data_IF_862814283125
#
_entry.id   IF_862814283125
#
_cell.length_a   1.000
_cell.length_b   1.000
_cell.length_c   1.000
_cell.angle_alpha   90.00
_cell.angle_beta   90.00
_cell.angle_gamma   90.00
#
_symmetry.space_group_name_H-M   'P 1'
#
loop_
_entity.id
_entity.type
_entity.pdbx_description
1 polymer ?
#
# COMPACT_ATOMS: atom_id res chain seq x y z
N UNK A 1 -0.37 14.25 8.23
CA UNK A 1 -1.48 13.93 7.09
C UNK A 1 -2.74 15.21 6.85
N UNK A 2 -2.81 16.06 7.65
CA UNK A 2 -3.49 17.24 7.90
C UNK A 2 -3.36 18.28 6.64
N UNK A 3 -2.48 18.70 6.47
CA UNK A 3 -1.66 19.79 5.50
C UNK A 3 -2.00 18.67 3.93
N UNK A 4 -1.70 17.69 4.17
CA UNK A 4 -1.83 16.67 2.90
C UNK A 4 -3.27 16.74 2.49
N UNK A 5 -4.30 16.25 3.12
CA UNK A 5 -5.82 16.05 2.99
C UNK A 5 -6.37 17.82 3.07
N UNK A 6 -5.87 18.69 2.92
CA UNK A 6 -5.86 20.02 2.99
C UNK A 6 -6.00 20.47 1.66
N UNK A 7 -5.21 20.02 1.22
CA UNK A 7 -4.55 20.33 -0.41
C UNK A 7 -4.62 19.52 -1.77
N UNK A 8 -4.90 18.43 -1.43
CA UNK A 8 -5.86 16.80 -2.44
C UNK A 8 -7.08 16.45 -1.83
N UNK A 9 -7.54 16.69 -3.26
CA UNK A 9 -8.95 16.24 -3.60
C UNK A 9 -9.29 14.48 -2.55
N UNK A 10 -8.06 13.64 -2.94
CA UNK A 10 -8.09 11.98 -2.52
C UNK A 10 -6.83 11.79 -2.22
N UNK A 11 -6.10 11.36 -0.67
CA UNK A 11 -4.72 10.85 -0.14
C UNK A 11 -4.71 9.63 -0.07
N UNK A 12 -3.96 8.60 -0.36
CA UNK A 12 -3.70 7.67 -0.54
C UNK A 12 -2.28 7.62 0.55
N UNK A 13 -2.46 6.80 1.11
CA UNK A 13 -1.41 6.24 2.36
C UNK A 13 -0.85 5.09 2.26
N UNK A 14 -0.08 4.44 1.68
CA UNK A 14 0.68 2.92 1.96
C UNK A 14 1.14 2.85 2.93
N UNK A 15 1.30 2.25 4.12
CA UNK A 15 1.88 1.98 5.28
C UNK A 15 2.18 0.90 5.25
N UNK A 16 3.69 0.53 5.69
CA UNK A 16 4.75 -0.47 4.99
C UNK A 16 5.36 -1.03 6.28
N UNK A 17 5.82 -2.59 6.49
CA UNK A 17 6.07 -2.94 7.82
C UNK A 17 5.34 -3.40 8.87
N UNK A 18 5.47 -4.29 9.25
CA UNK A 18 4.24 -5.69 9.91
C UNK A 18 3.77 -4.68 11.43
N UNK A 19 4.28 -4.64 12.46
CA UNK A 19 3.79 -4.21 14.01
C UNK A 19 3.85 -2.45 13.61
N UNK A 20 4.89 -2.08 13.56
CA UNK A 20 5.12 -0.42 13.67
C UNK A 20 3.95 -0.21 12.31
N UNK A 21 3.56 -0.21 11.60
CA UNK A 21 2.57 0.42 10.82
C UNK A 21 0.74 0.09 11.51
N UNK A 22 0.58 -0.95 12.57
CA UNK A 22 -0.46 -1.06 12.53
C UNK A 22 -0.34 -0.11 13.82
N UNK A 23 0.61 -0.72 14.54
CA UNK A 23 0.49 0.43 15.84
C UNK A 23 0.63 2.01 15.39
N UNK A 24 1.16 2.69 14.57
CA UNK A 24 1.03 3.71 13.56
C UNK A 24 -0.59 4.20 13.39
N UNK A 25 -0.83 3.33 13.17
CA UNK A 25 -2.40 3.52 12.28
C UNK A 25 -3.44 3.58 13.46
N UNK A 26 -3.26 2.39 14.47
CA UNK A 26 -4.13 2.58 15.91
C UNK A 26 -4.25 3.54 16.69
N UNK A 27 -3.03 4.45 16.54
CA UNK A 27 -2.88 5.55 16.92
C UNK A 27 -3.00 6.60 16.50
N UNK A 28 -3.02 7.07 15.14
CA UNK A 28 -3.82 8.06 14.11
C UNK A 28 -5.07 7.74 13.58
N UNK A 29 -5.25 6.44 13.69
CA UNK A 29 -7.15 6.60 13.42
C UNK A 29 -7.67 7.21 13.64
N UNK A 30 -8.11 7.74 15.00
CA UNK A 30 -8.73 8.59 15.60
C UNK A 30 -8.59 9.64 15.28
N UNK A 31 -7.83 10.29 15.09
CA UNK A 31 -7.91 11.43 13.81
C UNK A 31 -7.79 12.19 12.01
N UNK A 32 -7.51 10.39 11.86
CA UNK A 32 -7.26 10.36 10.53
C UNK A 32 -9.37 9.77 10.09
N UNK A 33 -9.39 9.09 10.56
CA UNK A 33 -10.67 8.50 11.08
C UNK A 33 -11.73 9.78 9.99
N UNK A 34 -11.83 11.12 10.64
CA UNK A 34 -12.76 12.46 10.21
C UNK A 34 -12.25 13.04 9.10
N UNK A 35 -11.14 12.41 8.57
CA UNK A 35 -11.05 12.65 6.91
C UNK A 35 -11.60 11.77 6.08
N UNK A 36 -12.65 11.78 5.19
CA UNK A 36 -13.41 11.33 4.15
C UNK A 36 -12.56 11.20 3.06
N UNK A 37 -11.59 12.35 2.72
CA UNK A 37 -10.64 12.24 1.61
C UNK A 37 -9.28 10.90 1.51
N UNK A 38 -9.26 10.27 2.63
CA UNK A 38 -7.63 9.65 3.00
C UNK A 38 -8.84 8.20 3.08
N UNK A 39 -7.70 7.45 1.84
CA UNK A 39 -7.44 6.15 1.83
C UNK A 39 -6.59 5.25 2.55
N UNK A 40 -6.00 4.34 3.29
CA UNK A 40 -4.97 4.30 4.35
C UNK A 40 -5.15 2.36 3.44
N UNK A 41 -3.88 1.91 3.19
CA UNK A 41 -3.42 0.79 2.67
C UNK A 41 -2.24 0.02 3.63
N UNK A 42 -2.63 -0.89 4.14
CA UNK A 42 -1.16 -1.86 4.63
C UNK A 42 -0.75 -2.44 3.53
N UNK A 43 0.51 -2.95 3.15
CA UNK A 43 0.98 -3.41 2.47
C UNK A 43 1.89 -4.40 3.56
N UNK A 44 1.59 -6.09 3.41
CA UNK A 44 2.40 -6.78 3.91
C UNK A 44 4.02 -6.52 3.76
N UNK A 45 4.86 -6.84 5.23
CA UNK A 45 5.79 -6.83 4.94
C UNK A 45 7.05 -8.40 3.53
N UNK A 46 6.48 -8.90 3.49
CA UNK A 46 6.51 -9.79 2.36
C UNK A 46 6.39 -9.67 1.51
N UNK A 47 5.46 -9.06 0.68
CA UNK A 47 5.13 -8.75 -0.54
C UNK A 47 5.86 -7.48 -0.70
N UNK A 48 6.22 -6.33 0.12
CA UNK A 48 7.44 -5.29 -0.25
C UNK A 48 8.86 -5.84 -0.47
N UNK A 49 9.09 -7.20 0.67
CA UNK A 49 10.38 -7.70 0.05
C UNK A 49 10.64 -8.64 -1.38
N UNK A 50 9.54 -9.19 -1.39
CA UNK A 50 9.40 -9.78 -2.50
C UNK A 50 9.63 -9.02 -3.56
N UNK A 51 8.70 -7.94 -4.16
CA UNK A 51 8.53 -6.87 -4.55
C UNK A 51 9.94 -6.32 -4.28
N UNK A 52 10.86 -5.87 -3.71
CA UNK A 52 12.21 -4.89 -3.69
C UNK A 52 13.02 -6.32 -4.57
N UNK A 53 13.28 -7.82 -3.73
CA UNK A 53 14.08 -8.72 -4.93
C UNK A 53 13.63 -8.74 -6.63
N UNK A 54 12.43 -8.48 -6.84
CA UNK A 54 12.12 -8.24 -7.81
C UNK A 54 13.12 -7.27 -9.02
N UNK A 55 13.35 -5.81 -8.03
CA UNK A 55 13.79 -4.59 -8.33
C UNK A 55 14.95 -4.86 -9.07
N UNK A 56 15.22 -4.73 -10.32
CA UNK A 56 16.16 -5.25 -11.03
C UNK A 56 16.75 -3.91 -12.35
N UNK A 57 18.18 -4.01 -13.01
CA UNK A 57 18.43 -2.44 -13.63
C UNK A 57 17.68 -3.27 -14.95
N UNK A 58 17.10 -2.53 -15.89
CA UNK A 58 16.03 -2.73 -16.76
C UNK A 58 14.87 -3.51 -16.68
N UNK A 59 13.85 -3.73 -15.68
CA UNK A 59 12.58 -4.05 -15.54
C UNK A 59 11.79 -4.29 -16.42
N UNK A 60 11.14 -5.21 -17.13
CA UNK A 60 9.62 -5.52 -17.14
C UNK A 60 9.10 -6.56 -16.62
N UNK A 61 7.43 -5.40 -16.20
CA UNK A 61 6.81 -5.74 -14.93
C UNK A 61 5.66 -5.44 -15.97
N UNK A 62 5.08 -6.99 -15.44
CA UNK A 62 3.46 -7.08 -15.81
C UNK A 62 2.47 -6.91 -14.60
N UNK A 63 1.98 -5.73 -15.02
CA UNK A 63 0.85 -5.37 -13.48
C UNK A 63 -0.24 -5.99 -13.88
N UNK A 64 -1.26 -6.57 -13.29
CA UNK A 64 -2.52 -7.36 -13.26
C UNK A 64 -3.35 -6.93 -12.21
N UNK A 65 -3.78 -6.21 -12.30
CA UNK A 65 -5.31 -5.50 -10.86
C UNK A 65 -6.72 -6.46 -11.03
N UNK A 66 -6.81 -7.00 -10.40
CA UNK A 66 -8.23 -7.84 -10.35
C UNK A 66 -9.08 -7.82 -9.07
N UNK A 67 -9.97 -7.59 -8.94
CA UNK A 67 -11.08 -7.54 -7.70
C UNK A 67 -10.20 -6.83 -6.64
N UNK A 68 -9.24 -5.92 -6.57
CA UNK A 68 -8.65 -5.56 -5.73
C UNK A 68 -7.30 -5.89 -5.34
N UNK A 69 -6.96 -7.26 -5.68
CA UNK A 69 -5.72 -8.04 -5.79
C UNK A 69 -4.80 -7.76 -7.21
N UNK A 70 -3.56 -7.43 -6.82
CA UNK A 70 -2.44 -6.88 -7.63
C UNK A 70 -1.59 -7.72 -7.80
N UNK A 71 -0.94 -8.78 -9.34
CA UNK A 71 -0.27 -9.37 -9.71
C UNK A 71 0.85 -8.81 -10.49
N UNK A 72 2.24 -9.03 -10.01
CA UNK A 72 3.09 -8.25 -10.59
C UNK A 72 3.69 -9.17 -10.87
N UNK A 73 4.41 -9.29 -12.74
CA UNK A 73 5.24 -10.44 -13.33
C UNK A 73 6.16 -10.13 -14.00
N UNK A 74 7.52 -10.50 -13.60
CA UNK A 74 8.72 -9.78 -14.18
C UNK A 74 8.90 -11.01 -15.11
N UNK A 75 8.52 -12.07 -15.57
CA UNK A 75 8.40 -12.86 -16.64
C UNK A 75 9.32 -14.03 -16.28
N UNK A 76 9.43 -13.85 -14.74
CA UNK A 76 10.77 -15.45 -14.15
C UNK A 76 9.76 -15.46 -12.66
N UNK A 77 9.49 -14.65 -12.34
CA UNK A 77 8.20 -14.44 -11.05
C UNK A 77 7.09 -14.05 -11.42
N UNK A 78 5.96 -14.66 -10.87
CA UNK A 78 5.06 -13.81 -9.81
C UNK A 78 4.65 -13.61 -8.53
N UNK A 79 4.42 -11.79 -8.69
CA UNK A 79 4.32 -12.03 -6.99
C UNK A 79 2.70 -11.70 -7.06
N UNK A 80 2.16 -12.18 -5.71
CA UNK A 80 0.58 -12.04 -5.44
C UNK A 80 1.07 -10.85 -4.79
N UNK A 81 0.15 -9.18 -4.46
CA UNK A 81 -0.13 -8.26 -3.29
C UNK A 81 -1.36 -8.41 -3.03
N UNK A 82 -1.67 -8.62 -1.72
CA UNK A 82 -2.88 -8.50 -1.03
C UNK A 82 -2.42 -7.28 -0.42
N UNK A 83 -3.37 -5.92 -0.89
CA UNK A 83 -3.73 -5.10 0.14
C UNK A 83 -4.71 -4.78 0.73
N UNK A 84 -4.02 -4.96 2.16
CA UNK A 84 -4.77 -4.66 3.06
C UNK A 84 -5.52 -3.28 3.20
N UNK A 85 -6.54 -2.62 2.85
CA UNK A 85 -7.28 -1.45 3.01
C UNK A 85 -7.44 -1.31 4.91
N UNK A 86 -7.24 -0.61 5.73
CA UNK A 86 -7.60 -0.21 6.42
C UNK A 86 -8.47 0.66 6.84
N UNK A 87 -8.40 1.62 5.74
CA UNK A 87 -9.51 2.85 5.38
C UNK A 87 -9.97 2.77 4.34
N UNK A 88 -11.09 2.86 3.66
CA UNK A 88 -12.01 3.10 2.18
C UNK A 88 -12.46 4.53 2.12
#
# INVERSE_FOLDING_TARGET
MRQACGRSEQVIVYAYGARSAEVWWESQSPALDRLKNLTVTLLPMESVRALAAMAKPAMQLQWTIQDGHIWIADGAQTLHLELQRLKS
#
